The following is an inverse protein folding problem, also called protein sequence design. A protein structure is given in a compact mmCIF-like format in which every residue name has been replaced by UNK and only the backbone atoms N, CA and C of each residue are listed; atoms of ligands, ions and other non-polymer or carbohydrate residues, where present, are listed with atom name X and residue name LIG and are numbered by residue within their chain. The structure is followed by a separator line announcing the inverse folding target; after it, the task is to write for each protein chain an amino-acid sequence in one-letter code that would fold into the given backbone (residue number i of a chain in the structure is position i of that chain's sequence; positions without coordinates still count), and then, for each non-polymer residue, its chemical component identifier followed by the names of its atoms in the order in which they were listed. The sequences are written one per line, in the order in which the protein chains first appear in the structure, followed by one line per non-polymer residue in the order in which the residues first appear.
data_IF_338300981787
#
_entry.id   IF_338300981787
#
_cell.length_a   1.000
_cell.length_b   1.000
_cell.length_c   1.000
_cell.angle_alpha   90.00
_cell.angle_beta   90.00
_cell.angle_gamma   90.00
#
_symmetry.space_group_name_H-M   'P 1'
#
loop_
_entity.id
_entity.type
_entity.pdbx_description
1 polymer ?
#
# COMPACT_ATOMS: atom_id res chain seq x y z
N UNK A 1 23.76 -4.36 -26.83
CA UNK A 1 23.93 -5.17 -25.77
C UNK A 1 24.54 -4.12 -24.48
N UNK A 2 24.02 -4.26 -23.57
CA UNK A 2 24.45 -3.82 -22.51
C UNK A 2 25.10 -4.04 -21.52
N UNK A 3 26.64 -3.59 -20.69
CA UNK A 3 27.41 -4.47 -19.93
C UNK A 3 26.29 -5.72 -18.93
N UNK A 4 27.32 -6.32 -18.52
CA UNK A 4 26.73 -7.25 -17.09
C UNK A 4 26.59 -6.19 -16.27
N UNK A 5 24.93 -6.17 -15.51
CA UNK A 5 24.32 -5.42 -14.21
C UNK A 5 24.30 -4.03 -14.97
N UNK A 6 23.85 -3.80 -16.30
CA UNK A 6 23.40 -2.97 -16.93
C UNK A 6 21.95 -3.20 -17.28
N UNK A 7 20.95 -2.61 -17.10
CA UNK A 7 19.35 -3.24 -17.69
C UNK A 7 19.18 -1.97 -18.70
N UNK A 8 17.87 -2.59 -19.17
CA UNK A 8 17.45 -1.73 -20.05
C UNK A 8 16.55 -0.65 -19.93
N UNK A 9 15.88 -1.02 -18.47
CA UNK A 9 14.91 -0.22 -17.74
C UNK A 9 14.97 -0.01 -16.39
N UNK A 10 14.56 1.12 -15.50
CA UNK A 10 14.70 1.28 -14.05
C UNK A 10 13.07 1.39 -13.85
N UNK A 11 12.97 0.90 -12.72
CA UNK A 11 11.77 0.89 -11.98
C UNK A 11 11.39 2.63 -11.48
N UNK A 12 10.51 3.52 -12.24
CA UNK A 12 10.67 4.38 -12.29
C UNK A 12 9.69 4.97 -10.72
N UNK A 13 8.82 4.44 -11.04
CA UNK A 13 7.46 4.07 -9.91
C UNK A 13 5.96 3.32 -10.03
N UNK A 14 5.72 3.45 -8.72
CA UNK A 14 4.38 2.83 -8.71
C UNK A 14 3.33 3.28 -9.16
N UNK A 15 2.47 3.06 -10.18
CA UNK A 15 0.50 3.71 -9.96
C UNK A 15 -0.50 2.80 -9.60
N UNK A 16 -1.10 3.61 -8.74
CA UNK A 16 -2.28 2.90 -8.38
C UNK A 16 -3.66 3.34 -8.52
N UNK A 17 -4.53 2.82 -9.09
CA UNK A 17 -6.30 3.12 -9.60
C UNK A 17 -6.77 3.58 -8.29
N UNK A 18 -7.48 4.76 -8.05
CA UNK A 18 -8.43 5.02 -6.80
C UNK A 18 -9.52 6.13 -7.24
N UNK A 19 -10.41 5.72 -5.96
CA UNK A 19 -11.60 6.25 -6.28
C UNK A 19 -10.96 8.35 -6.08
N UNK A 20 -10.00 8.12 -5.21
CA UNK A 20 -9.86 9.11 -4.26
C UNK A 20 -8.68 9.67 -3.99
N UNK A 21 -7.70 10.00 -5.14
CA UNK A 21 -6.23 10.17 -4.97
C UNK A 21 -5.98 10.80 -3.94
N UNK A 22 -6.55 12.16 -3.70
CA UNK A 22 -6.07 12.94 -2.73
C UNK A 22 -6.17 12.78 -0.94
N UNK A 23 -7.09 11.95 -0.89
CA UNK A 23 -7.16 11.09 0.49
C UNK A 23 -6.25 9.93 0.27
N UNK A 24 -6.39 8.93 -0.35
CA UNK A 24 -5.35 8.00 -0.70
C UNK A 24 -4.31 8.38 -0.31
N UNK A 25 -3.45 9.37 -1.34
CA UNK A 25 -1.99 9.71 -0.90
C UNK A 25 -2.13 10.03 0.75
N UNK A 26 -2.93 11.43 1.30
CA UNK A 26 -2.67 11.32 2.52
C UNK A 26 -2.83 10.12 3.32
N UNK A 27 -3.48 9.24 3.46
CA UNK A 27 -3.52 7.90 4.02
C UNK A 27 -1.98 7.06 3.71
N UNK A 28 -1.57 7.38 2.53
CA UNK A 28 -0.38 6.60 2.38
C UNK A 28 0.85 7.10 3.16
N UNK A 29 0.50 9.00 3.09
CA UNK A 29 1.88 9.55 3.44
C UNK A 29 1.80 9.36 5.06
N UNK A 30 0.66 9.20 5.63
CA UNK A 30 0.60 8.98 6.99
C UNK A 30 1.17 7.77 7.75
N UNK A 31 0.97 6.86 6.57
CA UNK A 31 1.06 5.30 7.32
C UNK A 31 2.71 4.94 7.24
N UNK A 32 3.09 5.85 6.06
CA UNK A 32 4.53 5.48 5.60
C UNK A 32 5.62 6.29 6.08
N UNK A 33 4.82 7.42 6.46
CA UNK A 33 6.12 8.52 6.79
C UNK A 33 6.56 9.22 5.86
N UNK A 34 6.14 9.55 4.66
CA UNK A 34 6.16 9.80 3.23
C UNK A 34 5.69 11.07 2.97
N UNK A 35 6.20 12.16 2.02
CA UNK A 35 5.62 13.51 2.02
C UNK A 35 4.67 13.11 0.47
N UNK A 36 3.75 14.08 1.02
CA UNK A 36 2.68 13.87 -0.37
C UNK A 36 3.38 14.79 -0.95
N UNK A 37 3.74 14.74 -2.31
CA UNK A 37 4.37 15.57 -3.51
C UNK A 37 3.77 16.33 -4.40
N UNK A 38 2.78 15.65 -4.45
CA UNK A 38 1.43 15.98 -5.38
C UNK A 38 0.12 15.92 -4.63
N UNK A 39 -1.02 16.69 -5.29
CA UNK A 39 -2.16 16.02 -4.90
C UNK A 39 -3.23 17.28 -5.45
N UNK A 40 -4.27 16.97 -6.66
CA UNK A 40 -5.14 17.34 -6.69
C UNK A 40 -6.44 16.62 -7.11
N UNK A 41 -7.52 16.42 -7.84
CA UNK A 41 -8.55 16.18 -7.87
C UNK A 41 -8.71 14.94 -8.72
N UNK A 42 -7.46 14.90 -9.54
CA UNK A 42 -7.30 13.59 -10.42
C UNK A 42 -6.12 12.74 -10.15
N UNK A 43 -5.16 12.97 -9.40
CA UNK A 43 -4.08 12.65 -9.36
C UNK A 43 -3.43 13.07 -7.75
N UNK A 44 -2.74 12.22 -6.96
CA UNK A 44 -1.99 11.75 -6.24
C UNK A 44 -0.81 11.32 -6.12
N UNK A 45 0.26 11.84 -5.24
CA UNK A 45 1.49 11.11 -5.46
C UNK A 45 2.83 11.43 -3.94
N UNK A 46 2.99 10.41 -3.30
CA UNK A 46 3.86 10.15 -2.65
C UNK A 46 5.20 9.71 -2.53
N UNK A 47 6.13 10.61 -1.87
CA UNK A 47 7.51 9.90 -1.77
C UNK A 47 7.95 9.68 -0.97
N UNK A 48 8.91 9.03 -0.85
CA UNK A 48 9.77 8.26 0.67
C UNK A 48 10.85 6.84 0.28
N UNK A 49 12.11 7.44 1.10
CA UNK A 49 13.01 6.18 0.84
C UNK A 49 13.15 5.94 -0.65
N UNK A 50 13.30 6.80 -1.41
CA UNK A 50 14.03 6.62 -2.85
C UNK A 50 12.54 6.30 -3.99
N UNK A 51 11.67 6.43 -3.16
CA UNK A 51 10.80 5.70 -3.84
C UNK A 51 9.06 6.63 -4.50
N UNK A 52 8.62 6.42 -5.60
CA UNK A 52 7.13 6.91 -5.53
C UNK A 52 6.04 6.17 -5.89
N UNK A 53 5.01 6.81 -5.10
CA UNK A 53 3.90 5.78 -5.62
C UNK A 53 2.20 6.91 -5.88
N UNK A 54 2.37 6.96 -7.17
CA UNK A 54 0.91 7.60 -7.47
C UNK A 54 -0.18 7.01 -8.08
N UNK A 55 -0.97 7.87 -7.42
CA UNK A 55 -2.62 7.70 -7.44
C UNK A 55 -3.45 8.15 -8.56
N UNK A 56 -4.14 7.49 -9.37
CA UNK A 56 -5.00 7.92 -10.70
C UNK A 56 -6.29 7.86 -10.54
N UNK A 57 -7.13 9.06 -10.34
CA UNK A 57 -8.51 8.35 -10.27
C UNK A 57 -8.89 7.34 -11.40
N UNK A 58 -9.93 7.01 -11.05
CA UNK A 58 -10.89 6.07 -12.35
C UNK A 58 -12.15 6.28 -11.86
N UNK A 59 -12.75 6.47 -12.66
CA UNK A 59 -14.26 6.82 -12.45
C UNK A 59 -14.96 5.58 -12.93
N UNK A 60 -15.78 4.83 -11.46
CA UNK A 60 -16.21 4.00 -11.48
C UNK A 60 -15.32 2.96 -10.93
N UNK A 61 -14.07 3.22 -9.98
CA UNK A 61 -13.25 2.51 -9.73
C UNK A 61 -13.90 1.53 -8.48
N UNK A 62 -13.68 -0.10 -8.33
CA UNK A 62 -13.99 -1.10 -7.80
C UNK A 62 -12.28 -1.51 -7.43
N UNK A 63 -12.38 -1.59 -5.83
CA UNK A 63 -11.32 -2.27 -5.42
C UNK A 63 -11.53 -3.81 -5.66
N UNK A 64 -10.04 -4.65 -5.62
CA UNK A 64 -10.06 -5.92 -5.50
C UNK A 64 -10.86 -6.55 -4.30
N UNK A 65 -11.61 -7.63 -4.92
CA UNK A 65 -12.60 -8.30 -3.39
C UNK A 65 -12.09 -8.97 -2.74
N UNK A 66 -12.32 -8.40 -1.06
CA UNK A 66 -11.47 -9.18 -0.31
C UNK A 66 -12.33 -9.70 0.35
N UNK A 67 -12.50 -10.70 1.23
CA UNK A 67 -11.91 -12.03 0.70
C UNK A 67 -11.95 -12.42 -0.62
N UNK A 68 -11.14 -13.23 -1.40
CA UNK A 68 -11.60 -13.46 -3.03
C UNK A 68 -11.29 -15.35 -2.50
N UNK A 69 -12.06 -15.94 -3.73
CA UNK A 69 -12.29 -17.37 -3.26
C UNK A 69 -10.78 -17.88 -3.65
N UNK A 70 -9.95 -17.29 -4.52
CA UNK A 70 -9.05 -18.29 -4.80
C UNK A 70 -7.48 -16.82 -3.86
N UNK A 71 -8.01 -16.70 -2.77
CA UNK A 71 -7.38 -16.16 -2.27
C UNK A 71 -6.46 -14.64 -2.61
N UNK A 72 -6.70 -14.19 -4.13
CA UNK A 72 -5.98 -13.44 -4.98
C UNK A 72 -6.18 -11.98 -4.09
N UNK A 73 -4.96 -11.38 -4.52
CA UNK A 73 -5.15 -9.68 -3.69
C UNK A 73 -4.39 -8.72 -5.21
N UNK A 74 -4.19 -9.51 -5.88
CA UNK A 74 -3.23 -8.86 -7.10
C UNK A 74 -2.17 -8.15 -6.76
N UNK A 75 -1.94 -7.05 -7.76
CA UNK A 75 -0.71 -6.63 -7.41
C UNK A 75 -1.30 -5.59 -6.04
N UNK A 76 -1.00 -5.52 -4.74
CA UNK A 76 -0.46 -5.07 -3.43
C UNK A 76 0.44 -4.65 -3.24
N UNK A 77 0.30 -3.78 -1.82
CA UNK A 77 1.64 -3.29 -1.07
C UNK A 77 1.84 -4.07 0.43
N UNK A 78 3.08 -4.45 0.42
CA UNK A 78 3.41 -5.34 2.01
C UNK A 78 3.96 -4.52 2.34
N UNK A 79 3.78 -4.00 3.71
CA UNK A 79 4.42 -2.89 4.60
C UNK A 79 4.73 -3.85 5.96
N UNK A 80 5.85 -3.51 6.53
CA UNK A 80 6.72 -3.80 7.38
C UNK A 80 6.50 -2.88 8.43
N UNK A 81 6.16 -3.93 9.74
CA UNK A 81 5.95 -2.97 10.81
C UNK A 81 6.47 -3.90 12.17
N UNK A 82 6.61 -2.97 13.36
CA UNK A 82 7.42 -3.58 14.17
C UNK A 82 6.05 -4.51 15.15
N UNK A 83 4.99 -4.30 14.77
CA UNK A 83 4.08 -5.37 15.91
C UNK A 83 2.58 -4.81 15.45
N UNK A 84 2.44 -6.04 14.76
CA UNK A 84 1.11 -6.33 13.44
C UNK A 84 -0.44 -5.76 14.37
N UNK A 85 -0.84 -5.76 15.48
CA UNK A 85 -2.07 -5.52 16.72
C UNK A 85 -1.39 -3.70 16.49
N UNK A 86 -0.70 -3.50 16.94
CA UNK A 86 -0.30 -2.10 17.30
C UNK A 86 -0.69 -1.51 16.15
N UNK A 87 0.24 -1.84 14.98
CA UNK A 87 0.39 -1.22 13.44
C UNK A 87 -1.19 -0.99 12.82
N UNK A 88 -1.95 -2.35 13.18
CA UNK A 88 -3.63 -2.48 12.14
C UNK A 88 -4.17 -1.56 13.21
N UNK A 89 -4.17 -1.25 14.43
CA UNK A 89 -5.16 0.12 15.24
C UNK A 89 -4.91 1.32 14.84
N UNK A 90 -3.06 1.36 14.77
CA UNK A 90 -2.90 3.05 14.21
C UNK A 90 -3.45 3.67 12.95
N UNK A 91 -3.60 2.16 11.92
CA UNK A 91 -3.67 2.22 10.95
C UNK A 91 -5.36 2.58 10.77
N UNK A 92 -5.66 1.83 11.22
CA UNK A 92 -7.43 2.04 11.28
C UNK A 92 -7.83 3.36 11.90
N UNK A 93 -7.33 3.99 13.01
CA UNK A 93 -7.56 5.30 12.89
C UNK A 93 -7.22 6.02 11.77
N UNK A 94 -6.52 5.80 11.19
CA UNK A 94 -6.10 6.75 9.94
C UNK A 94 -7.12 6.56 8.64
N UNK A 95 -7.91 5.66 8.46
CA UNK A 95 -8.81 5.52 7.45
C UNK A 95 -8.63 3.79 6.82
N UNK A 96 -7.75 2.93 7.70
CA UNK A 96 -7.94 1.56 7.33
C UNK A 96 -8.90 1.44 8.06
N UNK A 97 -9.77 -0.34 7.35
CA UNK A 97 -10.79 -1.13 8.03
C UNK A 97 -9.77 -2.39 7.96
N UNK A 98 -10.36 -3.51 8.80
CA UNK A 98 -9.24 -4.64 9.41
C UNK A 98 -10.86 -5.68 8.41
N UNK A 99 -10.78 -6.53 7.65
CA UNK A 99 -11.46 -7.38 7.71
C UNK A 99 -11.56 -8.62 8.81
N UNK A 100 -12.74 -9.35 8.50
CA UNK A 100 -12.73 -10.25 9.86
C UNK A 100 -11.57 -11.93 8.95
N UNK A 101 -11.71 -11.97 7.95
CA UNK A 101 -10.72 -12.79 7.33
C UNK A 101 -9.56 -12.41 7.10
N UNK A 102 -8.67 -13.45 8.19
CA UNK A 102 -7.05 -12.94 8.45
C UNK A 102 -7.03 -14.41 7.68
N UNK A 103 -6.21 -14.77 6.57
CA UNK A 103 -5.24 -15.87 6.25
C UNK A 103 -4.04 -16.07 7.21
N UNK A 104 -3.27 -15.26 6.86
CA UNK A 104 -2.00 -14.93 7.73
C UNK A 104 -1.94 -15.46 9.08
N UNK A 105 -2.77 -16.16 9.99
CA UNK A 105 -2.46 -16.36 11.14
C UNK A 105 -2.06 -15.83 11.84
N UNK A 106 -1.43 -15.00 12.60
CA UNK A 106 -0.90 -13.94 13.27
C UNK A 106 1.01 -13.64 12.26
N UNK A 107 1.16 -14.40 11.23
CA UNK A 107 2.13 -14.20 10.54
C UNK A 107 2.50 -12.89 9.84
N UNK A 108 1.15 -13.09 9.44
CA UNK A 108 0.87 -11.48 8.47
C UNK A 108 -0.83 -10.94 8.66
N UNK A 109 -1.06 -9.90 8.58
CA UNK A 109 -2.58 -9.10 8.18
C UNK A 109 -2.70 -8.27 7.18
N UNK A 110 -4.19 -8.68 6.55
CA UNK A 110 -4.58 -8.38 5.54
C UNK A 110 -5.09 -6.65 6.10
N UNK A 111 -5.00 -5.88 5.55
CA UNK A 111 -6.14 -4.38 6.35
C UNK A 111 -6.82 -3.97 4.24
N UNK A 112 -7.57 -3.56 4.69
CA UNK A 112 -8.15 -2.24 3.87
C UNK A 112 -7.75 -1.09 3.65
N UNK A 113 -7.06 -0.45 2.31
CA UNK A 113 -7.06 0.88 2.88
C UNK A 113 -7.95 1.98 2.61
N UNK A 114 -8.52 3.11 2.50
CA UNK A 114 -9.55 3.92 2.46
C UNK A 114 -10.09 3.75 1.02
N UNK A 115 -9.50 3.05 0.15
CA UNK A 115 -10.71 2.47 -1.34
C UNK A 115 -11.00 1.46 -1.31
N UNK A 116 -10.63 0.57 0.10
CA UNK A 116 -11.05 -0.52 0.24
C UNK A 116 -10.03 -1.66 -0.59
N UNK A 117 -8.72 -1.63 -0.79
CA UNK A 117 -7.91 -2.09 -1.24
C UNK A 117 -6.98 -2.62 -0.05
N UNK A 118 -6.99 -4.05 -0.62
CA UNK A 118 -5.98 -4.98 0.35
C UNK A 118 -4.75 -4.28 0.09
N UNK A 119 -4.13 -4.23 1.37
CA UNK A 119 -2.87 -4.25 1.15
C UNK A 119 -2.34 -5.27 2.60
N UNK A 120 -1.48 -5.39 2.75
CA UNK A 120 -0.52 -6.32 4.21
C UNK A 120 0.62 -5.71 4.84
N UNK A 121 -0.06 -6.54 6.26
CA UNK A 121 1.09 -5.88 7.01
C UNK A 121 1.97 -7.28 7.07
N UNK A 122 3.78 -7.37 7.66
CA UNK A 122 4.26 -8.26 8.20
C UNK A 122 5.05 -7.59 8.89
N UNK A 123 5.33 -8.41 10.31
CA UNK A 123 6.77 -7.85 11.09
C UNK A 123 7.74 -7.95 10.25
N UNK A 124 8.70 -6.76 10.76
CA UNK A 124 10.20 -6.15 10.91
C UNK A 124 10.84 -7.40 10.83
N UNK A 125 12.25 -7.95 10.34
CA UNK A 125 12.78 -8.90 10.18
C UNK A 125 13.28 -8.89 11.94
N UNK A 126 13.99 -9.35 12.20
CA UNK A 126 14.59 -9.52 13.66
C UNK A 126 15.88 -8.26 13.78
N UNK A 127 16.01 -8.12 13.82
CA UNK A 127 17.66 -7.20 13.63
C UNK A 127 18.41 -7.74 14.71
N UNK A 128 19.75 -8.20 14.20
CA UNK A 128 20.70 -9.14 15.00
C UNK A 128 21.58 -8.06 15.55
N UNK A 129 21.58 -7.96 16.66
CA UNK A 129 22.90 -6.95 17.56
C UNK A 129 24.35 -6.56 17.25
#
# INVERSE_FOLDING_TARGET
MGKRGESTAALSMVNIDSADPARLARFYAAALGWEVTYSDDSYGMVEGNGIKIGFGKVEGFRPAQWPDEAGAKRFHLDLQVDDLDEAAESLCAIGASQPDFQPGAGRWRVLLDPDGQPFCLSPRPATTP
#
